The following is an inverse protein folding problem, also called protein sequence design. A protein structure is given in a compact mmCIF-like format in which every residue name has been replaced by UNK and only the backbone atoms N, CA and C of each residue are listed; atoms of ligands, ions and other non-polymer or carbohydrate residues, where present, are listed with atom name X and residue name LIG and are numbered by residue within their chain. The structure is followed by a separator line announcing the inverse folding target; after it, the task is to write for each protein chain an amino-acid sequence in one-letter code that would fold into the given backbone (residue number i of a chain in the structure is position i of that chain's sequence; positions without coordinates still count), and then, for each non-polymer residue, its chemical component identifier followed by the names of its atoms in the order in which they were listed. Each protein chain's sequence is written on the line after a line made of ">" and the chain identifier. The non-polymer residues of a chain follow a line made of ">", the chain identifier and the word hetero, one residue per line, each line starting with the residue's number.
data_IF_310351619642
#
_entry.id   IF_310351619642
#
_cell.length_a   1.000
_cell.length_b   1.000
_cell.length_c   1.000
_cell.angle_alpha   90.00
_cell.angle_beta   90.00
_cell.angle_gamma   90.00
#
_symmetry.space_group_name_H-M   'P 1'
#
loop_
_entity.id
_entity.type
_entity.pdbx_description
1 polymer ?
#
# COMPACT_ATOMS: atom_id res chain seq x y z
N UNK A 1 23.31 -8.30 17.29
CA UNK A 1 22.40 -9.18 17.26
C UNK A 1 22.77 -10.36 18.49
N UNK A 2 24.14 -9.83 18.79
CA UNK A 2 24.42 -11.40 19.77
C UNK A 2 24.10 -11.34 21.37
N UNK A 3 23.11 -9.69 21.56
CA UNK A 3 22.55 -9.93 23.05
C UNK A 3 21.40 -10.35 22.59
N UNK A 4 20.29 -10.89 21.93
CA UNK A 4 19.17 -11.86 21.42
C UNK A 4 19.65 -13.43 21.39
N UNK A 5 21.07 -13.42 20.57
CA UNK A 5 21.38 -14.52 20.72
C UNK A 5 21.43 -15.20 21.70
N UNK A 6 22.75 -14.47 23.01
CA UNK A 6 22.95 -15.08 24.03
C UNK A 6 21.61 -15.14 24.82
N UNK A 7 20.62 -14.78 24.70
CA UNK A 7 19.17 -14.37 25.74
C UNK A 7 18.52 -15.60 25.48
N UNK A 8 18.65 -16.19 23.97
CA UNK A 8 17.96 -17.43 23.73
C UNK A 8 18.84 -18.42 23.97
N UNK A 9 19.87 -18.83 24.34
CA UNK A 9 20.67 -19.73 24.62
C UNK A 9 20.66 -20.30 26.32
N UNK A 10 20.08 -18.81 27.10
CA UNK A 10 19.91 -19.25 28.30
C UNK A 10 18.64 -20.32 28.61
N UNK A 11 17.95 -20.38 29.96
CA UNK A 11 17.30 -21.39 30.37
C UNK A 11 15.99 -20.67 30.60
N UNK A 12 15.07 -21.05 30.08
CA UNK A 12 13.52 -20.15 30.08
C UNK A 12 13.01 -19.15 31.14
N UNK A 13 13.50 -19.55 32.55
CA UNK A 13 13.62 -19.26 33.46
C UNK A 13 14.57 -17.48 33.77
N UNK A 14 15.58 -17.64 33.20
CA UNK A 14 16.00 -16.56 32.83
C UNK A 14 16.57 -15.92 31.49
N UNK A 15 15.46 -16.19 30.50
CA UNK A 15 15.32 -15.26 29.71
C UNK A 15 15.22 -14.17 30.02
N UNK A 16 15.35 -12.78 30.01
CA UNK A 16 14.85 -11.24 29.79
C UNK A 16 13.94 -11.21 28.48
N UNK A 17 13.86 -11.77 28.03
CA UNK A 17 13.28 -11.04 26.26
C UNK A 17 13.94 -10.19 25.87
N UNK A 18 15.20 -9.91 25.48
CA UNK A 18 15.73 -8.45 25.54
C UNK A 18 14.99 -8.47 23.83
N UNK A 19 14.55 -8.99 22.60
CA UNK A 19 14.21 -8.49 21.45
C UNK A 19 12.82 -8.01 21.90
N UNK A 20 11.78 -8.13 23.30
CA UNK A 20 10.99 -7.72 22.94
C UNK A 20 10.97 -6.56 23.83
N UNK A 21 11.75 -6.12 24.57
CA UNK A 21 12.17 -4.62 25.37
C UNK A 21 12.86 -3.95 24.18
N UNK A 22 13.55 -3.93 22.93
CA UNK A 22 14.19 -3.34 22.30
C UNK A 22 13.41 -2.98 21.62
N UNK A 23 12.44 -4.08 20.89
CA UNK A 23 11.21 -3.46 20.08
C UNK A 23 10.00 -2.54 20.56
N UNK A 24 9.63 -2.44 22.02
CA UNK A 24 9.05 -1.84 22.61
C UNK A 24 9.58 -0.87 22.71
N UNK A 25 11.04 -0.14 23.08
CA UNK A 25 11.89 0.72 23.24
C UNK A 25 11.58 1.68 22.06
N UNK A 26 11.81 0.83 20.87
CA UNK A 26 11.46 1.15 19.43
C UNK A 26 10.25 1.82 19.29
N UNK A 27 9.11 0.88 19.54
CA UNK A 27 7.93 1.45 19.36
C UNK A 27 7.70 3.06 20.17
N UNK A 28 8.17 3.24 21.26
CA UNK A 28 8.49 4.43 21.98
C UNK A 28 8.67 5.60 21.44
N UNK A 29 10.09 5.20 20.77
CA UNK A 29 10.85 6.32 20.06
C UNK A 29 10.32 6.62 18.69
N UNK A 30 9.48 5.75 18.16
CA UNK A 30 8.91 6.26 16.98
C UNK A 30 7.51 6.72 17.07
N UNK A 31 6.92 6.42 18.01
CA UNK A 31 5.35 7.44 18.55
C UNK A 31 6.03 9.08 19.12
N UNK A 32 6.84 8.78 19.90
CA UNK A 32 7.38 10.06 20.30
C UNK A 32 7.96 11.09 19.58
N UNK A 33 8.10 10.73 18.02
CA UNK A 33 8.36 11.22 16.52
C UNK A 33 6.99 11.61 15.92
N UNK A 34 5.98 11.04 16.38
CA UNK A 34 4.66 11.78 15.89
C UNK A 34 4.20 10.94 14.95
N UNK A 35 4.80 9.40 14.43
CA UNK A 35 4.83 8.34 13.81
C UNK A 35 3.17 7.70 13.75
N UNK A 36 2.64 7.93 12.72
CA UNK A 36 0.90 7.59 12.49
C UNK A 36 1.37 5.94 13.14
N UNK A 37 0.11 5.52 13.88
CA UNK A 37 0.54 3.64 14.36
C UNK A 37 0.38 2.55 13.06
N UNK A 38 0.03 2.85 12.10
CA UNK A 38 0.21 2.37 10.72
C UNK A 38 1.39 2.14 10.32
N UNK A 39 2.19 3.32 10.59
CA UNK A 39 3.68 3.27 9.66
C UNK A 39 4.53 2.97 10.84
N UNK A 40 4.25 2.83 12.35
CA UNK A 40 5.16 2.39 13.81
C UNK A 40 5.24 0.57 13.07
N UNK A 41 3.74 0.06 12.86
CA UNK A 41 3.77 -1.30 12.30
C UNK A 41 4.51 -1.84 11.04
N UNK A 42 4.55 -0.47 10.45
CA UNK A 42 5.36 -1.47 9.09
C UNK A 42 6.54 -1.14 9.57
N UNK A 43 7.13 -0.26 10.04
CA UNK A 43 8.70 -0.39 10.52
C UNK A 43 8.87 -0.97 11.29
N UNK A 44 8.38 -1.75 12.85
CA UNK A 44 8.69 -3.05 13.58
C UNK A 44 8.74 -4.27 12.71
N UNK A 45 7.77 -4.26 11.77
CA UNK A 45 7.54 -5.22 10.98
C UNK A 45 8.97 -5.54 9.80
N UNK A 46 9.47 -3.93 9.41
CA UNK A 46 10.18 -3.89 8.99
C UNK A 46 11.55 -4.72 9.38
N UNK A 47 12.15 -4.31 11.07
CA UNK A 47 12.83 -5.14 11.72
C UNK A 47 12.86 -6.78 12.18
N UNK A 48 11.57 -6.85 11.85
CA UNK A 48 11.40 -8.55 12.22
C UNK A 48 11.65 -9.34 11.07
N UNK A 49 11.51 -8.40 9.59
CA UNK A 49 11.80 -9.24 8.39
C UNK A 49 13.44 -9.61 7.87
N UNK A 50 14.11 -8.20 9.06
CA UNK A 50 15.50 -8.08 8.87
C UNK A 50 16.12 -9.23 9.89
N UNK A 51 15.20 -9.16 11.00
CA UNK A 51 15.70 -9.99 11.99
C UNK A 51 15.91 -11.67 11.41
N UNK A 52 14.75 -12.40 10.88
CA UNK A 52 14.33 -13.30 10.33
C UNK A 52 15.62 -13.85 8.85
N UNK A 53 15.76 -12.77 8.08
CA UNK A 53 16.55 -12.74 7.37
C UNK A 53 18.46 -13.34 7.40
N UNK A 54 18.68 -12.93 9.29
CA UNK A 54 19.61 -13.51 9.66
C UNK A 54 19.08 -14.79 10.70
N UNK A 55 18.17 -15.77 10.66
CA UNK A 55 17.91 -16.75 11.11
C UNK A 55 17.45 -16.54 12.64
N UNK A 56 17.15 -15.18 12.97
CA UNK A 56 16.37 -15.07 14.38
C UNK A 56 15.35 -14.50 14.42
N UNK A 57 14.54 -15.59 14.76
CA UNK A 57 13.18 -15.45 14.65
C UNK A 57 12.89 -14.62 16.28
N UNK A 58 12.12 -13.10 15.92
CA UNK A 58 11.50 -12.23 16.94
C UNK A 58 10.42 -12.26 16.78
N UNK A 59 9.21 -12.59 17.58
CA UNK A 59 7.56 -12.97 18.07
C UNK A 59 7.45 -11.35 18.47
N UNK A 60 6.34 -10.56 17.73
CA UNK A 60 5.69 -9.74 18.00
C UNK A 60 4.65 -9.97 19.04
N UNK A 61 4.63 -10.68 19.48
CA UNK A 61 3.20 -11.07 20.19
C UNK A 61 3.16 -10.54 21.45
N UNK A 62 3.98 -10.08 22.09
CA UNK A 62 4.18 -9.32 23.30
C UNK A 62 5.31 -7.87 23.21
N UNK A 63 5.03 -7.33 21.92
CA UNK A 63 5.51 -6.10 21.86
C UNK A 63 4.37 -5.16 21.81
N UNK A 64 4.27 -4.14 22.45
CA UNK A 64 3.32 -3.00 22.53
C UNK A 64 2.51 -2.28 21.26
N UNK A 65 2.62 -2.94 20.57
CA UNK A 65 2.48 -2.09 18.72
C UNK A 65 1.24 -1.62 18.95
N UNK A 66 0.76 0.08 18.68
CA UNK A 66 0.05 0.86 18.65
C UNK A 66 -1.27 0.30 18.41
N UNK A 67 -2.37 0.19 19.21
CA UNK A 67 -3.78 -0.31 18.29
C UNK A 67 -3.85 0.23 17.09
N UNK A 68 -4.51 -0.94 15.95
CA UNK A 68 -5.02 -0.80 14.62
C UNK A 68 -5.75 0.26 14.73
N UNK A 69 -5.79 1.32 14.31
CA UNK A 69 -6.53 2.56 14.11
C UNK A 69 -7.87 2.13 13.16
N UNK A 70 -8.91 2.34 12.75
CA UNK A 70 -10.18 1.92 12.06
C UNK A 70 -10.01 3.30 10.93
N UNK A 71 -9.48 2.57 9.96
CA UNK A 71 -8.92 3.41 8.11
C UNK A 71 -10.20 4.52 8.52
N UNK A 72 -10.13 5.47 8.29
CA UNK A 72 -10.67 6.64 7.88
C UNK A 72 -11.98 6.06 6.82
N UNK A 73 -13.50 5.65 7.78
CA UNK A 73 -14.32 5.77 6.44
C UNK A 73 -14.20 6.78 5.04
N UNK A 74 -13.95 6.00 4.02
CA UNK A 74 -13.91 6.96 2.47
C UNK A 74 -15.21 7.81 2.80
N UNK A 75 -15.51 8.65 2.32
CA UNK A 75 -16.64 9.26 1.84
C UNK A 75 -17.47 8.65 0.99
N UNK A 76 -18.32 8.30 1.16
CA UNK A 76 -19.10 7.41 0.26
C UNK A 76 -19.80 7.94 -1.11
N UNK A 77 -19.27 8.14 -2.09
CA UNK A 77 -19.52 8.83 -3.29
C UNK A 77 -21.01 8.54 -3.92
N UNK A 78 -22.04 9.39 -4.36
CA UNK A 78 -22.67 8.74 -5.55
C UNK A 78 -22.92 9.68 -6.24
N UNK A 79 -23.17 8.84 -7.51
CA UNK A 79 -23.21 9.32 -8.97
C UNK A 79 -23.21 10.94 -9.11
N UNK A 80 -24.32 11.53 -8.31
CA UNK A 80 -24.67 12.66 -8.65
C UNK A 80 -23.85 14.13 -8.03
N UNK A 81 -23.33 13.55 -6.72
CA UNK A 81 -21.67 13.97 -6.14
C UNK A 81 -20.76 14.09 -7.03
N UNK A 82 -20.51 13.02 -7.79
CA UNK A 82 -19.12 12.77 -8.62
C UNK A 82 -19.78 13.87 -9.67
N UNK A 83 -20.83 13.81 -10.82
CA UNK A 83 -21.26 14.86 -11.71
C UNK A 83 -20.79 15.72 -11.29
N UNK A 84 -21.68 16.40 -9.87
CA UNK A 84 -21.05 18.07 -9.60
C UNK A 84 -19.68 18.17 -9.26
N UNK A 85 -18.80 17.04 -8.66
CA UNK A 85 -17.60 17.15 -8.71
C UNK A 85 -16.93 17.51 -9.88
N UNK A 86 -16.86 16.81 -10.78
CA UNK A 86 -16.43 16.97 -12.54
C UNK A 86 -16.44 18.20 -13.12
N UNK A 87 -17.89 18.61 -12.86
CA UNK A 87 -18.85 19.70 -13.45
C UNK A 87 -17.78 20.83 -12.58
N UNK A 88 -17.45 20.86 -11.48
CA UNK A 88 -16.91 22.06 -10.72
C UNK A 88 -15.26 21.91 -10.98
N UNK A 89 -14.61 21.34 -12.04
CA UNK A 89 -13.23 21.32 -12.56
C UNK A 89 -13.09 22.20 -13.57
N UNK A 90 -12.35 23.19 -13.43
CA UNK A 90 -12.02 24.79 -14.25
C UNK A 90 -11.43 23.79 -15.90
N UNK A 91 -10.48 22.96 -15.79
CA UNK A 91 -9.88 22.64 -17.15
C UNK A 91 -9.73 21.15 -17.30
N UNK A 92 -10.22 21.44 -18.53
CA UNK A 92 -10.75 20.22 -19.52
C UNK A 92 -10.56 19.15 -19.42
N UNK A 93 -8.99 18.75 -19.36
CA UNK A 93 -8.27 17.69 -18.88
C UNK A 93 -8.37 16.99 -17.79
N UNK A 94 -8.44 18.06 -16.57
CA UNK A 94 -8.77 17.36 -15.43
C UNK A 94 -10.17 16.12 -15.32
N UNK A 95 -11.37 17.25 -15.46
CA UNK A 95 -12.36 16.34 -16.15
C UNK A 95 -12.34 15.26 -17.08
N UNK A 96 -11.52 15.38 -18.63
CA UNK A 96 -11.27 13.62 -18.57
C UNK A 96 -10.79 12.92 -17.70
N UNK A 97 -9.94 12.88 -16.59
CA UNK A 97 -8.97 12.23 -16.01
C UNK A 97 -10.17 11.44 -15.35
N UNK A 98 -10.85 12.69 -13.93
CA UNK A 98 -11.78 12.10 -13.28
C UNK A 98 -12.95 11.17 -14.04
N UNK A 99 -13.49 11.82 -15.30
CA UNK A 99 -14.55 10.79 -16.00
C UNK A 99 -13.91 9.40 -16.51
N UNK A 100 -12.87 9.24 -16.60
CA UNK A 100 -11.78 8.18 -17.23
C UNK A 100 -11.64 7.75 -16.27
N UNK A 101 -11.40 7.98 -14.74
CA UNK A 101 -11.14 7.02 -13.72
C UNK A 101 -12.37 6.19 -13.05
N UNK A 102 -13.58 7.25 -13.23
CA UNK A 102 -15.34 6.72 -12.99
C UNK A 102 -15.56 5.31 -13.84
N UNK A 103 -14.79 5.72 -15.32
CA UNK A 103 -15.73 4.93 -15.99
C UNK A 103 -15.11 3.72 -16.09
N UNK A 104 -13.44 3.50 -16.18
CA UNK A 104 -12.32 2.96 -16.06
C UNK A 104 -11.99 1.66 -14.81
N UNK A 105 -12.51 1.89 -14.40
CA UNK A 105 -11.98 1.65 -12.89
C UNK A 105 -10.12 1.83 -12.63
N UNK A 106 -9.56 2.35 -13.83
CA UNK A 106 -8.23 2.27 -13.84
C UNK A 106 -7.72 3.36 -12.16
N UNK A 107 -6.27 3.26 -12.13
CA UNK A 107 -5.70 3.78 -10.97
C UNK A 107 -5.58 5.05 -11.64
N UNK A 108 -5.04 5.69 -11.22
CA UNK A 108 -4.76 7.17 -11.45
C UNK A 108 -2.73 6.93 -12.50
N UNK A 109 -2.16 5.83 -11.96
CA UNK A 109 -0.80 5.62 -12.25
C UNK A 109 -0.97 5.08 -13.70
N UNK A 110 -2.29 4.51 -13.60
CA UNK A 110 -2.39 3.38 -15.24
C UNK A 110 -2.92 4.30 -16.30
N UNK A 111 -3.36 5.23 -15.71
CA UNK A 111 -3.88 6.07 -16.48
C UNK A 111 -3.15 7.25 -16.95
N UNK A 112 -1.77 7.97 -15.90
CA UNK A 112 -1.19 8.76 -16.30
C UNK A 112 -0.31 7.95 -17.53
N UNK A 113 0.13 6.57 -17.33
CA UNK A 113 1.30 6.06 -18.39
C UNK A 113 0.50 5.77 -19.89
N UNK A 114 -0.99 6.02 -19.68
CA UNK A 114 -1.84 5.70 -21.41
C UNK A 114 -0.77 6.62 -22.31
N UNK A 115 -0.87 5.91 -23.34
CA UNK A 115 -0.51 6.25 -24.97
C UNK A 115 -1.03 6.81 -25.54
N UNK A 116 -0.88 6.91 -26.83
CA UNK A 116 -1.76 6.90 -27.68
C UNK A 116 -1.97 5.94 -28.74
N UNK A 117 -1.17 4.62 -28.44
CA UNK A 117 -0.67 3.38 -28.78
C UNK A 117 -1.84 2.58 -28.23
N UNK A 118 -2.34 2.83 -27.41
CA UNK A 118 -3.09 2.06 -26.55
C UNK A 118 -4.88 2.07 -26.79
N UNK A 119 -5.15 3.56 -27.40
CA UNK A 119 -6.21 3.41 -27.80
C UNK A 119 -6.32 3.81 -29.16
N UNK A 120 -5.34 3.45 -30.27
CA UNK A 120 -5.25 4.29 -31.70
C UNK A 120 -6.16 3.15 -32.32
N UNK A 121 -6.68 2.20 -32.04
CA UNK A 121 -6.81 1.30 -33.25
C UNK A 121 -8.64 1.54 -32.53
N UNK A 122 -9.21 1.66 -32.01
CA UNK A 122 -10.77 1.67 -31.65
C UNK A 122 -11.06 3.25 -31.60
N UNK A 123 -9.93 4.24 -32.06
CA UNK A 123 -10.14 5.54 -31.60
C UNK A 123 -10.29 5.96 -33.51
N UNK A 124 -9.49 5.49 -34.05
CA UNK A 124 -9.34 5.73 -35.29
C UNK A 124 -10.62 4.75 -36.17
N UNK A 125 -11.21 3.51 -35.64
CA UNK A 125 -12.44 3.56 -36.15
C UNK A 125 -13.72 3.97 -35.26
N UNK A 126 -13.51 5.08 -34.91
CA UNK A 126 -14.69 5.97 -34.11
C UNK A 126 -15.54 4.66 -33.31
N UNK A 127 -15.13 3.62 -32.37
CA UNK A 127 -16.29 3.10 -31.38
C UNK A 127 -15.93 3.91 -30.43
N UNK A 128 -17.79 3.42 -30.07
CA UNK A 128 -17.50 3.83 -28.43
C UNK A 128 -18.66 3.08 -27.68
N UNK A 129 -18.12 2.59 -26.21
CA UNK A 129 -17.43 2.76 -25.75
C UNK A 129 -15.85 2.78 -26.52
N UNK A 130 -14.31 3.15 -26.17
CA UNK A 130 -13.09 3.12 -26.22
C UNK A 130 -12.48 1.92 -25.48
N UNK A 131 -12.05 0.70 -25.65
CA UNK A 131 -11.44 -0.10 -24.59
C UNK A 131 -9.91 0.34 -24.69
N UNK A 132 -9.51 0.19 -23.55
CA UNK A 132 -7.78 0.33 -23.41
C UNK A 132 -7.31 -0.55 -23.90
N UNK A 133 -5.90 -1.34 -24.72
CA UNK A 133 -5.44 -1.81 -23.97
C UNK A 133 -4.26 -2.21 -23.70
N UNK A 134 -4.18 -2.10 -22.33
CA UNK A 134 -3.35 -1.98 -21.46
C UNK A 134 -2.05 -2.80 -21.41
N UNK A 135 -1.79 -3.73 -22.25
CA UNK A 135 -0.70 -4.85 -22.49
C UNK A 135 0.99 -4.82 -22.47
N UNK A 136 1.15 -4.20 -20.87
CA UNK A 136 2.67 -3.57 -20.98
C UNK A 136 3.39 -4.62 -20.13
N UNK A 137 3.41 -5.99 -20.68
CA UNK A 137 4.13 -6.42 -19.82
C UNK A 137 3.84 -8.45 -19.63
N UNK A 138 2.99 -9.40 -20.18
CA UNK A 138 2.65 -10.02 -20.16
C UNK A 138 2.34 -10.81 -21.47
N UNK A 139 3.32 -11.62 -21.85
CA UNK A 139 2.84 -12.73 -22.99
C UNK A 139 1.04 -12.66 -23.05
N UNK A 140 0.72 -13.09 -24.35
CA UNK A 140 -0.61 -13.45 -24.78
C UNK A 140 -0.89 -14.93 -24.40
N UNK A 141 -1.73 -15.35 -23.28
CA UNK A 141 -2.32 -16.71 -22.57
C UNK A 141 -3.05 -17.00 -23.61
N UNK A 142 -2.17 -17.08 -25.50
CA UNK A 142 -3.18 -17.74 -25.84
C UNK A 142 -3.38 -19.50 -25.73
N UNK A 143 -4.72 -19.71 -24.82
CA UNK A 143 -5.21 -20.98 -25.00
C UNK A 143 -5.33 -21.42 -26.40
N UNK A 144 -4.92 -22.37 -26.76
CA UNK A 144 -5.25 -23.22 -28.07
C UNK A 144 -6.59 -24.39 -27.49
#
# INVERSE_FOLDING_TARGET
>A
MDRVERDRLLPRRERRHVATEVLNGFVVWLSNRGYAPKTVRVYVGAVQSLAKYYDVPISLRYVRLPPTQPVYKKHPWTLAEIGEFIAAMDKPMYRSIAASILQSGLSLSDLLTLTYGDIREELEKGVTPLCLDLAIGGKPAFVS
#
